data_IF_209276142522
#
_entry.id   IF_209276142522
#
_cell.length_a   1.000
_cell.length_b   1.000
_cell.length_c   1.000
_cell.angle_alpha   90.00
_cell.angle_beta   90.00
_cell.angle_gamma   90.00
#
_symmetry.space_group_name_H-M   'P 1'
#
loop_
_entity.id
_entity.type
_entity.pdbx_description
1 polymer ?
#
# COMPACT_ATOMS: atom_id res chain seq x y z
N UNK A 1 -11.14 2.95 -7.11
CA UNK A 1 -11.40 3.25 -5.20
C UNK A 1 -11.27 2.25 -4.40
N UNK A 2 -12.65 1.10 -4.62
CA UNK A 2 -12.69 -0.42 -4.11
C UNK A 2 -11.36 -0.83 -4.43
N UNK A 3 -10.89 -1.09 -5.68
CA UNK A 3 -9.79 -2.04 -5.77
C UNK A 3 -8.42 -1.39 -5.03
N UNK A 4 -8.41 0.00 -5.48
CA UNK A 4 -7.25 0.33 -4.51
C UNK A 4 -7.22 0.41 -2.74
N UNK A 5 -8.79 0.14 -2.41
CA UNK A 5 -8.76 -0.14 -0.75
C UNK A 5 -8.06 -1.86 -0.89
N UNK A 6 -8.62 -3.18 -1.47
CA UNK A 6 -8.25 -3.74 -1.64
C UNK A 6 -6.37 -4.58 -1.54
N UNK A 7 -6.04 -3.66 -2.42
CA UNK A 7 -4.39 -3.72 -3.13
C UNK A 7 -3.67 -3.48 -1.59
N UNK A 8 -4.10 -1.86 -0.98
CA UNK A 8 -3.54 -1.59 0.20
C UNK A 8 -3.83 -1.80 1.63
N UNK A 9 -5.11 -3.05 1.36
CA UNK A 9 -5.30 -3.82 2.48
C UNK A 9 -4.33 -4.76 2.41
N UNK A 10 -4.20 -5.42 1.63
CA UNK A 10 -2.52 -6.73 1.58
C UNK A 10 -1.94 -6.19 1.72
N UNK A 11 -1.66 -5.33 1.93
CA UNK A 11 0.23 -4.74 2.26
C UNK A 11 -0.27 -4.91 3.79
N UNK A 12 -1.11 -4.67 4.63
CA UNK A 12 -1.97 -3.96 5.71
C UNK A 12 -1.62 -5.10 6.13
N UNK A 13 -2.48 -6.30 5.70
CA UNK A 13 -2.64 -8.07 6.19
C UNK A 13 -1.45 -8.49 6.26
N UNK A 14 -0.19 -8.48 5.26
CA UNK A 14 0.90 -8.94 5.62
C UNK A 14 1.60 -8.26 6.70
N UNK A 15 2.01 -7.21 6.82
CA UNK A 15 2.80 -6.28 7.64
C UNK A 15 1.96 -6.72 9.38
N UNK A 16 0.65 -6.84 9.50
CA UNK A 16 -0.12 -7.24 10.38
C UNK A 16 0.11 -8.55 11.27
N UNK A 17 1.23 -9.86 10.68
CA UNK A 17 1.06 -11.09 10.74
C UNK A 17 2.12 -11.11 11.80
N UNK A 18 2.28 -12.13 12.97
CA UNK A 18 2.48 -11.99 14.32
C UNK A 18 3.80 -12.55 13.96
N UNK A 19 4.60 -12.49 13.09
CA UNK A 19 5.74 -13.41 12.68
C UNK A 19 6.81 -12.63 11.57
N UNK A 20 6.16 -11.97 10.54
CA UNK A 20 6.58 -11.32 9.21
C UNK A 20 6.46 -9.78 9.73
N UNK A 21 5.22 -9.02 10.29
CA UNK A 21 5.23 -7.57 10.45
C UNK A 21 6.21 -6.77 11.24
N UNK A 22 6.54 -7.04 12.38
CA UNK A 22 7.80 -6.95 13.12
C UNK A 22 8.95 -6.57 12.13
N UNK A 23 9.52 -8.14 11.65
CA UNK A 23 10.71 -7.82 11.00
C UNK A 23 10.69 -7.22 9.71
N UNK A 24 8.96 -6.87 8.94
CA UNK A 24 9.25 -6.50 7.70
C UNK A 24 9.43 -4.63 8.05
N UNK A 25 8.84 -4.11 9.14
CA UNK A 25 9.18 -3.22 9.73
C UNK A 25 10.23 -2.77 10.05
N UNK A 26 11.54 -3.46 10.29
CA UNK A 26 12.63 -3.64 11.02
C UNK A 26 13.72 -3.77 10.22
N UNK A 27 13.25 -4.67 8.92
CA UNK A 27 14.72 -5.40 8.34
C UNK A 27 15.52 -4.31 7.29
N UNK A 28 16.16 -3.62 8.24
CA UNK A 28 17.54 -3.35 7.90
C UNK A 28 18.50 -4.51 7.40
N UNK A 29 17.58 -5.33 7.52
CA UNK A 29 18.93 -7.08 7.52
C UNK A 29 18.77 -6.94 6.12
N UNK A 30 19.51 -7.43 5.65
CA UNK A 30 19.76 -8.08 4.28
C UNK A 30 19.05 -9.68 4.32
N UNK A 31 18.24 -9.70 3.03
CA UNK A 31 17.19 -10.76 3.18
C UNK A 31 17.40 -11.89 1.58
N UNK A 32 17.60 -12.74 1.72
CA UNK A 32 17.51 -13.66 0.68
C UNK A 32 16.20 -12.94 -0.26
N UNK A 33 16.26 -13.19 -1.75
CA UNK A 33 14.82 -12.87 -2.76
C UNK A 33 13.77 -13.96 -2.39
N UNK A 34 14.28 -15.24 -2.28
CA UNK A 34 13.39 -16.25 -2.14
C UNK A 34 12.79 -16.06 -0.54
N UNK A 35 13.52 -15.14 0.94
CA UNK A 35 12.50 -15.00 1.88
C UNK A 35 11.13 -14.53 1.39
N UNK A 36 10.21 -15.07 2.90
CA UNK A 36 9.16 -13.96 3.08
C UNK A 36 9.37 -12.33 2.78
N UNK A 37 10.36 -12.24 3.18
CA UNK A 37 10.82 -10.80 3.57
C UNK A 37 11.16 -10.32 1.98
N UNK A 38 12.26 -11.06 1.02
CA UNK A 38 12.23 -10.43 -0.33
C UNK A 38 10.99 -10.61 -0.82
N UNK A 39 10.04 -11.53 -0.84
CA UNK A 39 8.98 -11.21 -1.58
C UNK A 39 7.99 -10.63 -1.66
N UNK A 40 8.04 -10.11 -0.15
CA UNK A 40 7.35 -8.80 0.12
C UNK A 40 7.69 -7.46 -0.51
N UNK A 41 9.28 -7.16 -0.51
CA UNK A 41 9.52 -5.81 -0.76
C UNK A 41 9.53 -6.12 -2.20
N UNK A 42 9.54 -7.08 -3.06
CA UNK A 42 8.59 -7.01 -4.33
C UNK A 42 7.83 -6.86 -4.64
N UNK A 43 6.52 -7.47 -3.93
CA UNK A 43 5.55 -7.33 -3.96
C UNK A 43 5.13 -5.97 -3.58
N UNK A 44 5.35 -5.17 -2.74
CA UNK A 44 4.50 -3.42 -2.34
C UNK A 44 5.08 -2.64 -3.08
N UNK A 45 6.05 -2.59 -3.60
CA UNK A 45 6.26 -2.01 -5.06
C UNK A 45 4.94 -1.70 -6.07
N UNK A 46 4.93 -2.84 -6.24
CA UNK A 46 3.80 -3.91 -7.89
C UNK A 46 2.57 -3.33 -7.29
N UNK A 47 2.64 -3.94 -6.43
CA UNK A 47 1.30 -3.81 -5.49
C UNK A 47 0.82 -1.86 -5.79
N UNK A 48 1.66 -1.21 -5.48
CA UNK A 48 1.47 0.50 -4.90
C UNK A 48 1.25 0.78 -6.56
N UNK A 49 2.02 0.35 -7.51
CA UNK A 49 2.32 0.84 -8.71
C UNK A 49 0.52 0.93 -9.42
N UNK A 50 -0.04 -0.20 -9.06
CA UNK A 50 -1.26 -1.08 -9.58
C UNK A 50 -2.47 0.14 -8.45
N UNK A 51 -2.46 0.47 -7.34
CA UNK A 51 -3.19 1.46 -6.80
C UNK A 51 -3.37 2.68 -7.49
N UNK A 52 -1.82 3.30 -7.54
CA UNK A 52 -1.42 4.66 -8.48
C UNK A 52 -2.11 4.32 -9.84
N UNK A 53 -2.00 3.27 -10.49
CA UNK A 53 -2.64 3.58 -11.75
C UNK A 53 -4.06 3.74 -11.38
N UNK A 54 -4.81 2.36 -10.62
CA UNK A 54 -6.32 2.42 -10.67
C UNK A 54 -6.97 4.07 -10.37
N UNK A 55 -5.76 4.42 -9.06
CA UNK A 55 -6.37 6.15 -8.85
C UNK A 55 -6.26 6.96 -9.91
N UNK A 56 -5.50 7.30 -11.19
CA UNK A 56 -5.30 8.10 -11.77
C UNK A 56 -6.24 7.84 -12.57
N UNK A 57 -6.69 7.04 -12.71
CA UNK A 57 -8.00 6.74 -14.45
C UNK A 57 -8.99 7.99 -13.42
N UNK A 58 -9.30 8.10 -12.52
CA UNK A 58 -10.32 9.05 -12.11
C UNK A 58 -10.06 10.35 -12.79
N UNK A 59 -10.87 11.29 -13.40
CA UNK A 59 -10.52 12.18 -14.16
C UNK A 59 -10.58 13.65 -13.07
N UNK A 60 -9.42 14.53 -13.67
CA UNK A 60 -9.28 15.63 -12.38
C UNK A 60 -10.93 16.30 -12.51
N UNK A 61 -11.50 16.50 -13.09
CA UNK A 61 -12.58 17.16 -13.13
C UNK A 61 -14.10 16.41 -12.51
N UNK A 62 -13.47 15.22 -12.18
CA UNK A 62 -14.50 14.31 -11.50
C UNK A 62 -15.06 14.88 -10.10
N UNK A 63 -16.46 15.05 -10.27
CA UNK A 63 -17.48 15.07 -8.66
C UNK A 63 -16.92 14.20 -7.86
N UNK A 64 -16.18 13.16 -8.14
CA UNK A 64 -15.51 11.73 -6.88
C UNK A 64 -14.29 12.76 -6.81
N UNK A 65 -13.48 13.07 -7.03
CA UNK A 65 -11.89 14.28 -6.86
C UNK A 65 -12.40 15.47 -5.77
N UNK A 66 -13.89 16.32 -6.12
CA UNK A 66 -14.26 17.25 -5.10
C UNK A 66 -14.89 16.62 -3.98
N UNK A 67 -15.49 15.41 -3.86
CA UNK A 67 -16.25 15.07 -2.71
C UNK A 67 -15.60 14.17 -1.75
N UNK A 68 -14.35 14.01 -2.54
CA UNK A 68 -13.43 13.26 -1.39
C UNK A 68 -12.13 13.98 -1.53
N UNK A 69 -11.91 14.95 -2.04
CA UNK A 69 -10.40 15.78 -1.71
C UNK A 69 -9.84 15.00 -0.68
N UNK A 70 -10.03 14.81 0.52
CA UNK A 70 -9.08 14.26 1.00
C UNK A 70 -7.99 12.98 1.04
N UNK A 71 -9.07 11.93 0.35
CA UNK A 71 -8.71 10.67 -0.52
C UNK A 71 -7.58 10.98 -1.20
N UNK A 72 -7.87 11.93 -2.46
CA UNK A 72 -7.14 12.35 -3.22
C UNK A 72 -6.09 13.32 -2.79
N UNK A 73 -5.85 14.15 -2.00
CA UNK A 73 -4.71 14.66 -1.36
C UNK A 73 -3.84 13.86 -1.08
N UNK A 74 -4.16 13.09 -0.30
CA UNK A 74 -3.02 11.39 0.54
C UNK A 74 -3.04 10.81 -0.83
N UNK A 75 -3.41 10.39 -1.94
CA UNK A 75 -2.98 9.63 -3.00
C UNK A 75 -2.37 10.74 -3.77
N UNK A 76 -2.03 11.91 -3.80
CA UNK A 76 -1.41 12.50 -4.25
C UNK A 76 -0.02 12.90 -3.98
N UNK A 77 0.11 12.78 -2.11
CA UNK A 77 1.45 12.31 -1.97
C UNK A 77 2.06 10.90 -2.29
N UNK A 78 1.53 10.11 -2.34
CA UNK A 78 1.27 8.54 -2.78
C UNK A 78 2.22 8.55 -4.26
N UNK A 79 1.45 9.12 -5.06
CA UNK A 79 1.84 9.77 -6.20
C UNK A 79 3.00 10.16 -6.35
N UNK A 80 3.53 10.93 -5.87
CA UNK A 80 4.82 11.99 -5.48
C UNK A 80 6.03 10.90 -5.03
N UNK A 81 5.69 10.10 -4.33
CA UNK A 81 6.41 8.81 -3.76
C UNK A 81 6.74 8.01 -4.63
N UNK A 82 5.45 7.53 -5.38
CA UNK A 82 5.90 6.45 -6.91
C UNK A 82 6.70 7.01 -7.97
N UNK A 83 6.51 8.22 -8.44
CA UNK A 83 7.15 8.91 -9.56
C UNK A 83 8.67 9.10 -9.30
N UNK A 84 9.17 9.11 -7.40
CA UNK A 84 10.25 9.50 -7.47
C UNK A 84 11.09 7.77 -7.01
N UNK A 85 10.51 7.11 -7.15
CA UNK A 85 11.04 5.62 -6.39
C UNK A 85 10.81 4.28 -7.26
N UNK A 86 9.65 4.47 -7.42
CA UNK A 86 9.20 3.18 -8.56
C UNK A 86 8.88 3.75 -10.02
N UNK A 87 9.68 4.65 -10.60
CA UNK A 87 10.03 4.13 -11.72
C UNK A 87 11.44 3.41 -12.00
N UNK A 88 12.01 3.23 -11.04
CA UNK A 88 13.48 1.92 -11.21
C UNK A 88 12.70 0.74 -10.46
N UNK A 89 13.89 -0.26 -10.45
CA UNK A 89 13.49 -1.40 -9.37
C UNK A 89 14.35 -1.06 -8.34
N UNK A 90 13.65 -1.13 -7.04
CA UNK A 90 14.45 -0.98 -5.65
C UNK A 90 15.19 -2.21 -5.78
N UNK A 91 16.45 -2.22 -5.85
CA UNK A 91 17.46 -3.08 -5.46
C UNK A 91 18.27 -3.44 -4.28
N UNK A 92 18.29 -2.40 -3.92
CA UNK A 92 19.15 -2.40 -2.47
C UNK A 92 18.12 -2.10 -1.46
N UNK A 93 19.23 -2.43 -0.09
CA UNK A 93 18.50 -2.50 1.31
C UNK A 93 18.20 -0.97 1.54
N UNK A 94 18.81 -0.35 1.18
CA UNK A 94 18.92 1.76 1.80
C UNK A 94 17.73 2.15 0.99
N UNK A 95 17.93 2.14 -0.27
CA UNK A 95 16.45 2.51 -1.14
C UNK A 95 15.22 1.96 -0.96
N UNK A 96 15.35 0.92 -0.33
CA UNK A 96 14.08 0.22 0.41
C UNK A 96 13.58 0.80 1.74
N UNK A 97 14.54 0.78 2.42
CA UNK A 97 14.69 1.54 3.85
C UNK A 97 13.87 2.90 3.69
N UNK A 98 14.53 3.88 3.06
CA UNK A 98 14.02 5.07 2.28
C UNK A 98 12.84 5.04 1.93
N UNK A 99 12.42 4.46 0.96
CA UNK A 99 11.10 4.07 0.31
C UNK A 99 10.07 3.97 0.85
N UNK A 100 10.20 2.90 2.32
CA UNK A 100 9.59 2.08 3.06
C UNK A 100 9.23 3.51 4.18
N UNK A 101 9.93 3.90 4.57
CA UNK A 101 9.81 4.63 5.74
C UNK A 101 8.98 5.97 5.20
N UNK A 102 9.07 6.42 3.87
CA UNK A 102 7.81 7.48 3.51
C UNK A 102 6.75 6.90 2.86
N UNK A 103 6.30 5.79 2.23
CA UNK A 103 5.21 5.57 1.91
C UNK A 103 4.93 4.81 2.85
N UNK A 104 4.82 4.33 3.96
CA UNK A 104 4.11 3.51 4.90
C UNK A 104 2.85 4.31 5.43
N UNK A 105 3.65 5.80 6.00
CA UNK A 105 2.80 6.52 6.60
C UNK A 105 1.02 7.05 5.75
N UNK A 106 1.61 7.11 4.76
CA UNK A 106 0.80 7.37 3.50
C UNK A 106 0.09 6.13 3.27
N UNK A 107 0.49 5.07 2.91
CA UNK A 107 -0.43 3.65 2.84
C UNK A 107 -1.26 3.29 3.93
N UNK A 108 -0.66 3.90 4.62
CA UNK A 108 -2.00 3.44 6.08
C UNK A 108 -2.97 4.87 6.08
N UNK A 109 -2.78 6.01 6.17
CA UNK A 109 -3.40 7.10 6.63
C UNK A 109 -4.28 6.56 4.69
N UNK A 110 -3.64 6.27 3.65
CA UNK A 110 -4.97 6.09 2.98
C UNK A 110 -6.04 4.79 3.10
N UNK A 111 -5.48 3.92 3.34
CA UNK A 111 -6.37 2.83 3.41
C UNK A 111 -7.55 2.81 4.62
N UNK A 112 -6.91 3.39 5.70
CA UNK A 112 -8.20 3.87 6.87
C UNK A 112 -9.04 4.96 6.22
N UNK A 113 -8.41 5.96 5.49
CA UNK A 113 -9.65 7.10 4.48
C UNK A 113 -10.25 6.48 4.40
N UNK A 114 -9.91 5.41 3.17
CA UNK A 114 -11.09 4.91 1.82
C UNK A 114 -11.82 3.76 2.56
N UNK A 115 -11.62 3.31 4.12
CA UNK A 115 -12.67 2.78 5.15
C UNK A 115 -13.75 3.46 5.48
N UNK A 116 -12.86 4.23 5.85
CA UNK A 116 -13.66 5.69 6.65
C UNK A 116 -14.86 6.61 5.37
N UNK A 117 -14.58 6.60 4.64
CA UNK A 117 -15.28 7.04 3.18
C UNK A 117 -16.42 6.08 2.77
N UNK A 118 -16.34 4.54 3.35
CA UNK A 118 -17.48 3.21 2.28
C UNK A 118 -16.66 2.66 1.29
N UNK A 119 -15.42 3.17 1.10
CA UNK A 119 -14.74 2.36 0.15
C UNK A 119 -14.17 0.68 0.46
N UNK A 120 -14.22 0.53 2.04
CA UNK A 120 -13.69 -0.46 2.00
C UNK A 120 -14.30 -1.84 2.42
N UNK A 121 -14.19 -3.09 2.57
CA UNK A 121 -14.33 -4.35 2.91
C UNK A 121 -15.57 -4.23 4.24
N UNK A 122 -16.71 -4.77 4.33
CA UNK A 122 -17.65 -5.39 4.83
C UNK A 122 -17.14 -5.86 5.77
N UNK A 123 -17.65 -5.92 7.05
CA UNK A 123 -17.23 -6.80 8.46
C UNK A 123 -17.10 -8.20 7.80
N UNK A 124 -18.02 -8.75 6.85
CA UNK A 124 -18.12 -9.96 7.03
C UNK A 124 -16.40 -10.33 5.59
N UNK A 125 -16.87 -9.24 5.10
CA UNK A 125 -15.86 -9.65 3.79
C UNK A 125 -13.97 -9.71 4.38
N UNK A 126 -14.23 -8.68 5.99
CA UNK A 126 -12.86 -8.50 6.51
C UNK A 126 -12.38 -9.87 6.83
N UNK A 127 -13.94 -10.51 8.05
CA UNK A 127 -13.55 -11.99 8.25
C UNK A 127 -13.23 -13.27 7.46
N UNK A 128 -13.53 -13.17 6.55
CA UNK A 128 -13.05 -14.25 5.33
C UNK A 128 -11.74 -13.73 5.00
N UNK A 129 -11.38 -12.62 4.48
CA UNK A 129 -10.24 -12.43 4.25
C UNK A 129 -8.89 -12.74 5.37
N UNK A 130 -9.48 -12.75 6.51
CA UNK A 130 -8.75 -12.86 8.08
C UNK A 130 -8.68 -14.59 8.07
N UNK A 131 -9.68 -14.95 7.52
CA UNK A 131 -10.04 -16.64 7.64
C UNK A 131 -9.08 -17.54 6.14
N UNK A 132 -8.90 -16.97 5.61
CA UNK A 132 -8.40 -17.20 4.46
C UNK A 132 -6.56 -17.39 4.62
N UNK A 133 -6.43 -15.74 5.69
CA UNK A 133 -4.92 -15.70 5.64
C UNK A 133 -4.38 -16.18 6.37
N UNK A 134 -5.28 -17.74 7.27
CA UNK A 134 -4.16 -18.29 8.30
C UNK A 134 -4.30 -19.70 7.63
#
# INVERSE_FOLDING_TARGET
>A
MMLAYILLFQIILYISRPKGGEQFLIASVHSPTESEIGRARIAVPVILRAVVHNMSTVPLDSPLRREHSDIFGIFGALQAIHDMYLTDTISDLQTWTTFWSRVQPVVIELVTTLDEKGFGLSKDEVEKELKESK
#
